data_IF_100988772668
#
_entry.id   IF_100988772668
#
_cell.length_a   1.000
_cell.length_b   1.000
_cell.length_c   1.000
_cell.angle_alpha   90.00
_cell.angle_beta   90.00
_cell.angle_gamma   90.00
#
_symmetry.space_group_name_H-M   'P 1'
#
loop_
_entity.id
_entity.type
_entity.pdbx_description
1 polymer ?
#
# COMPACT_ATOMS: atom_id res chain seq x y z
N UNK A 1 30.47 -31.57 -47.59
CA UNK A 1 30.70 -31.78 -45.57
C UNK A 1 30.34 -30.63 -44.90
N UNK A 2 30.66 -29.49 -45.59
CA UNK A 2 30.81 -28.38 -45.06
C UNK A 2 28.96 -27.98 -44.70
N UNK A 3 28.69 -27.98 -45.32
CA UNK A 3 27.05 -28.09 -45.72
C UNK A 3 26.52 -28.44 -44.45
N UNK A 4 26.63 -29.62 -44.37
CA UNK A 4 25.92 -31.05 -43.33
C UNK A 4 26.42 -30.51 -42.10
N UNK A 5 27.22 -29.62 -41.78
CA UNK A 5 28.00 -29.27 -40.17
C UNK A 5 27.13 -27.61 -39.74
N UNK A 6 26.64 -26.81 -41.01
CA UNK A 6 26.37 -26.33 -40.54
C UNK A 6 25.18 -26.14 -40.14
N UNK A 7 23.79 -26.73 -41.35
CA UNK A 7 22.84 -27.32 -40.57
C UNK A 7 22.78 -27.90 -39.25
N UNK A 8 23.54 -28.41 -39.09
CA UNK A 8 23.00 -29.36 -37.90
C UNK A 8 23.54 -28.08 -36.60
N UNK A 9 24.29 -26.89 -36.49
CA UNK A 9 24.95 -26.16 -35.96
C UNK A 9 23.67 -25.05 -35.74
N UNK A 10 22.82 -24.66 -36.84
CA UNK A 10 22.04 -23.70 -36.63
C UNK A 10 20.75 -24.62 -36.20
N UNK A 11 20.26 -25.70 -35.97
CA UNK A 11 19.31 -26.33 -35.28
C UNK A 11 19.78 -26.18 -34.03
N UNK A 12 21.12 -26.80 -33.80
CA UNK A 12 21.55 -27.05 -32.33
C UNK A 12 21.10 -25.94 -31.51
N UNK A 13 21.36 -24.53 -32.16
CA UNK A 13 21.41 -23.21 -31.83
C UNK A 13 19.98 -22.44 -31.72
N UNK A 14 19.15 -23.07 -32.33
CA UNK A 14 17.37 -22.55 -32.40
C UNK A 14 16.91 -23.52 -31.10
N UNK A 15 17.16 -24.61 -31.01
CA UNK A 15 16.72 -25.86 -29.98
C UNK A 15 17.45 -25.42 -28.70
N UNK A 16 18.43 -24.57 -28.53
CA UNK A 16 19.16 -24.56 -27.29
C UNK A 16 18.36 -22.66 -26.91
N UNK A 17 17.94 -21.93 -28.02
CA UNK A 17 17.36 -20.81 -27.70
C UNK A 17 15.57 -21.03 -27.59
N UNK A 18 15.36 -21.89 -28.03
CA UNK A 18 13.52 -22.43 -27.85
C UNK A 18 13.81 -22.86 -25.92
N UNK A 19 14.39 -23.91 -25.85
CA UNK A 19 14.81 -24.11 -24.27
C UNK A 19 15.14 -22.95 -23.26
N UNK A 20 16.00 -22.32 -23.50
CA UNK A 20 16.54 -20.52 -22.85
C UNK A 20 14.81 -19.97 -22.51
N UNK A 21 14.44 -19.86 -23.58
CA UNK A 21 13.18 -18.99 -23.74
C UNK A 21 11.97 -19.66 -22.67
N UNK A 22 11.93 -20.92 -23.01
CA UNK A 22 10.91 -22.02 -21.99
C UNK A 22 11.32 -21.67 -20.62
N UNK A 23 12.59 -21.83 -20.34
CA UNK A 23 13.14 -21.30 -18.62
C UNK A 23 12.98 -20.08 -18.45
N UNK A 24 13.34 -19.18 -19.09
CA UNK A 24 13.29 -17.85 -18.82
C UNK A 24 11.67 -17.81 -18.41
N UNK A 25 10.25 -17.76 -19.15
CA UNK A 25 9.05 -17.51 -19.22
C UNK A 25 8.84 -18.55 -17.65
N UNK A 26 9.23 -19.62 -17.21
CA UNK A 26 9.02 -20.31 -16.08
C UNK A 26 9.28 -19.78 -15.04
N UNK A 27 10.47 -18.91 -14.58
CA UNK A 27 11.21 -18.52 -13.93
C UNK A 27 10.42 -17.03 -14.04
N UNK A 28 10.37 -16.33 -14.71
CA UNK A 28 9.76 -14.82 -14.93
C UNK A 28 9.38 -14.35 -13.49
N UNK A 29 8.76 -15.41 -12.92
CA UNK A 29 7.69 -14.43 -11.77
C UNK A 29 8.68 -14.52 -10.51
N UNK A 30 9.48 -15.85 -10.59
CA UNK A 30 10.33 -15.92 -9.52
C UNK A 30 11.60 -14.76 -9.51
N UNK A 31 12.11 -13.96 -10.97
CA UNK A 31 12.65 -13.24 -10.87
C UNK A 31 12.72 -11.64 -10.77
N UNK A 32 11.16 -12.22 -10.85
CA UNK A 32 10.20 -10.18 -10.84
C UNK A 32 10.10 -10.13 -9.05
N UNK A 33 10.27 -11.37 -8.77
CA UNK A 33 10.14 -11.57 -6.83
C UNK A 33 11.21 -10.94 -6.07
N UNK A 34 12.68 -11.44 -6.59
CA UNK A 34 13.84 -11.04 -6.60
C UNK A 34 13.72 -9.43 -6.52
N UNK A 35 13.80 -9.44 -8.14
CA UNK A 35 13.76 -7.60 -8.02
C UNK A 35 12.87 -6.98 -7.45
N UNK A 36 11.79 -7.18 -7.30
CA UNK A 36 10.66 -6.25 -6.17
C UNK A 36 11.12 -6.29 -5.00
N UNK A 37 11.53 -7.32 -4.50
CA UNK A 37 12.56 -7.19 -2.95
C UNK A 37 13.67 -6.27 -2.75
N UNK A 38 14.31 -6.58 -3.39
CA UNK A 38 15.37 -5.44 -3.75
C UNK A 38 14.85 -3.86 -4.34
N UNK A 39 14.14 -3.78 -4.68
CA UNK A 39 13.63 -2.45 -5.54
C UNK A 39 12.35 -1.97 -4.12
N UNK A 40 11.96 -2.80 -2.86
CA UNK A 40 11.66 -2.30 -1.68
C UNK A 40 12.58 -2.08 -0.78
N UNK A 41 13.50 -3.02 -0.91
CA UNK A 41 14.48 -2.72 0.22
C UNK A 41 15.67 -0.88 -0.04
N UNK A 42 15.46 -0.97 -1.55
CA UNK A 42 16.34 0.69 -1.79
C UNK A 42 15.64 1.83 -2.10
N UNK A 43 14.42 1.45 -2.66
CA UNK A 43 13.39 3.03 -2.57
C UNK A 43 12.52 2.68 -1.31
N UNK A 44 12.41 1.65 -0.32
CA UNK A 44 11.88 2.05 0.88
C UNK A 44 10.30 2.28 0.64
N UNK A 45 9.48 2.36 -0.20
CA UNK A 45 8.11 1.34 -0.46
C UNK A 45 7.85 1.25 0.42
N UNK A 46 7.78 0.34 1.20
CA UNK A 46 7.05 -0.15 2.52
C UNK A 46 8.11 -0.56 3.07
N UNK A 47 7.97 -0.89 4.58
CA UNK A 47 9.08 -1.73 5.69
C UNK A 47 7.85 -2.16 6.23
N UNK A 48 8.93 -3.41 7.33
CA UNK A 48 7.92 -4.07 8.42
C UNK A 48 7.15 -3.42 9.20
N UNK A 49 6.15 -3.36 10.04
CA UNK A 49 5.36 -2.06 11.04
C UNK A 49 4.74 -1.10 9.65
N UNK A 50 4.58 -1.03 8.06
CA UNK A 50 3.69 -0.14 6.99
C UNK A 50 2.24 -0.78 7.44
N UNK A 51 1.35 -0.01 7.25
CA UNK A 51 0.37 -0.25 6.52
C UNK A 51 -0.07 -0.09 5.33
N UNK A 52 -0.05 -1.23 4.48
CA UNK A 52 -0.33 -1.00 3.50
C UNK A 52 -1.38 -1.63 2.62
N UNK A 53 -1.58 -1.43 0.96
CA UNK A 53 -2.57 -2.07 0.05
C UNK A 53 -1.76 -2.04 -1.23
N UNK A 54 -1.81 -3.60 -1.91
CA UNK A 54 -1.46 -3.68 -3.12
C UNK A 54 -2.33 -4.71 -3.64
N UNK A 55 -2.81 -4.53 -4.56
CA UNK A 55 -3.52 -5.52 -5.42
C UNK A 55 -5.11 -5.74 -4.56
N UNK A 56 -5.91 -4.76 -4.26
CA UNK A 56 -6.67 -4.71 -3.32
C UNK A 56 -6.44 -5.83 -1.70
N UNK A 57 -5.29 -6.31 -1.37
CA UNK A 57 -5.25 -6.84 -0.15
C UNK A 57 -4.90 -5.84 1.05
N UNK A 58 -5.41 -5.49 1.86
CA UNK A 58 -4.98 -4.50 2.46
C UNK A 58 -4.67 -5.31 3.74
N UNK A 59 -3.34 -5.25 4.63
CA UNK A 59 -2.57 -5.01 5.96
C UNK A 59 -1.58 -4.50 6.60
N UNK A 60 -0.61 -4.78 7.38
CA UNK A 60 0.29 -4.45 8.00
C UNK A 60 1.26 -5.52 7.71
N UNK A 61 2.33 -5.14 7.20
CA UNK A 61 3.83 -5.72 6.94
C UNK A 61 4.34 -6.14 8.20
N UNK A 62 4.56 -7.62 8.46
CA UNK A 62 5.23 -8.30 9.31
C UNK A 62 6.61 -8.29 9.49
N UNK A 63 6.88 -8.80 7.65
CA UNK A 63 8.25 -9.11 7.29
C UNK A 63 8.24 -9.11 5.60
N UNK A 64 10.00 -8.54 5.28
CA UNK A 64 9.92 -8.61 3.54
C UNK A 64 11.04 -9.63 3.23
N UNK A 65 10.69 -10.67 2.79
CA UNK A 65 11.78 -11.87 2.78
C UNK A 65 12.16 -11.34 1.03
N UNK A 66 13.05 -12.41 0.52
CA UNK A 66 13.42 -12.06 -0.57
C UNK A 66 12.64 -12.41 -2.10
N UNK A 67 11.50 -13.10 -1.83
CA UNK A 67 10.58 -13.59 -2.83
C UNK A 67 8.92 -12.87 -2.22
N UNK A 68 8.88 -12.98 -1.08
CA UNK A 68 7.52 -12.81 -0.11
C UNK A 68 6.91 -11.62 0.91
N UNK A 69 6.03 -10.58 0.68
CA UNK A 69 5.99 -10.20 1.75
C UNK A 69 5.19 -10.38 2.45
N UNK A 70 5.39 -10.93 3.88
CA UNK A 70 4.12 -11.11 5.21
C UNK A 70 3.39 -10.26 5.25
N UNK A 71 2.37 -10.17 5.66
CA UNK A 71 0.68 -9.39 6.11
C UNK A 71 -0.10 -10.08 6.99
N UNK A 72 -0.16 -9.18 8.13
CA UNK A 72 -1.45 -9.44 8.73
C UNK A 72 -2.29 -8.78 8.05
N UNK A 73 -3.54 -9.34 7.68
CA UNK A 73 -4.56 -9.10 6.88
C UNK A 73 -5.65 -7.55 7.62
N UNK A 74 -6.03 -7.28 7.59
CA UNK A 74 -7.16 -6.12 8.12
C UNK A 74 -8.26 -6.20 7.00
N UNK A 75 -9.67 -5.56 7.25
CA UNK A 75 -10.83 -6.05 7.03
C UNK A 75 -11.26 -7.65 6.80
N UNK A 76 -11.75 -7.41 5.37
CA UNK A 76 -12.49 -8.00 4.93
C UNK A 76 -13.77 -8.62 5.73
N UNK A 77 -13.78 -9.97 6.35
CA UNK A 77 -15.54 -10.59 6.83
C UNK A 77 -15.42 -9.75 8.33
N UNK A 78 -14.46 -9.02 9.06
CA UNK A 78 -14.32 -8.06 9.87
C UNK A 78 -14.56 -6.66 9.89
N UNK A 79 -15.62 -6.13 10.28
CA UNK A 79 -15.77 -4.28 9.94
C UNK A 79 -14.77 -3.33 10.19
N UNK A 80 -14.37 -2.13 9.88
CA UNK A 80 -13.33 -1.76 9.85
C UNK A 80 -12.24 -1.72 9.83
N UNK A 81 -10.86 -1.27 9.93
CA UNK A 81 -9.90 -1.86 9.96
C UNK A 81 -9.36 -2.69 10.59
N UNK A 82 -9.97 -3.28 10.99
CA UNK A 82 -9.38 -4.65 12.26
C UNK A 82 -9.10 -6.04 11.60
N UNK A 83 -8.38 -6.48 12.72
CA UNK A 83 -7.62 -7.70 11.42
C UNK A 83 -8.66 -9.38 11.91
N UNK A 84 -8.07 -9.75 10.60
CA UNK A 84 -9.09 -10.97 9.97
C UNK A 84 -8.06 -11.72 10.93
N UNK A 85 -7.59 -11.93 11.27
CA UNK A 85 -6.39 -13.08 11.79
C UNK A 85 -5.72 -13.78 10.67
N UNK A 86 -6.36 -13.20 9.26
CA UNK A 86 -5.39 -14.21 8.54
C UNK A 86 -3.60 -13.62 8.58
N UNK A 87 -2.95 -14.48 7.82
CA UNK A 87 -1.91 -13.81 7.37
C UNK A 87 -1.68 -14.32 5.58
N UNK A 88 -1.60 -13.54 5.42
CA UNK A 88 -1.16 -13.17 3.64
C UNK A 88 0.26 -13.19 3.23
N UNK A 89 0.56 -14.27 2.23
CA UNK A 89 2.56 -13.96 1.89
C UNK A 89 1.84 -13.27 0.50
N UNK A 90 2.54 -12.44 -0.07
CA UNK A 90 2.09 -11.68 -1.18
C UNK A 90 3.49 -11.84 -2.05
N UNK A 91 4.12 -11.83 -3.09
CA UNK A 91 4.86 -12.20 -4.04
C UNK A 91 5.42 -10.63 -4.07
N UNK A 92 6.57 -10.86 -3.56
CA UNK A 92 7.34 -9.42 -4.41
C UNK A 92 6.68 -8.83 -5.65
N UNK A 93 7.14 -9.60 -6.36
CA UNK A 93 6.86 -9.74 -7.97
C UNK A 93 5.55 -8.04 -7.90
N UNK A 94 4.41 -8.27 -7.35
CA UNK A 94 3.22 -6.99 -7.13
C UNK A 94 3.64 -5.94 -7.03
N UNK A 95 4.77 -5.57 -6.32
CA UNK A 95 5.15 -4.04 -6.56
C UNK A 95 5.65 -3.62 -7.77
N UNK A 96 5.56 -4.43 -8.92
CA UNK A 96 5.45 -3.89 -10.68
C UNK A 96 4.15 -3.67 -10.86
N UNK A 97 3.00 -4.15 -10.31
CA UNK A 97 2.00 -4.47 -11.12
C UNK A 97 0.97 -3.74 -10.71
N UNK A 98 0.67 -3.10 -10.14
CA UNK A 98 -0.04 -1.87 -9.91
C UNK A 98 0.53 -0.65 -9.02
N UNK A 99 -0.71 0.11 -8.09
CA UNK A 99 -0.33 1.40 -7.43
C UNK A 99 -0.10 0.42 -5.82
N UNK A 100 0.56 1.27 -5.13
CA UNK A 100 1.17 0.58 -3.81
C UNK A 100 0.72 1.96 -3.15
N UNK A 101 -0.21 1.34 -2.10
CA UNK A 101 -1.11 2.74 -0.90
C UNK A 101 -0.30 2.10 0.34
N UNK A 102 0.63 3.37 0.65
CA UNK A 102 1.02 3.25 1.96
C UNK A 102 0.47 3.89 3.12
N UNK A 103 -0.02 3.56 3.85
CA UNK A 103 -1.25 4.47 4.92
C UNK A 103 -0.29 4.92 6.01
N UNK A 104 1.07 4.50 6.14
CA UNK A 104 1.49 4.70 7.13
C UNK A 104 3.22 5.08 7.34
N UNK A 105 3.66 5.65 6.03
CA UNK A 105 4.95 6.32 5.28
C UNK A 105 4.58 7.82 5.50
N UNK A 106 4.86 9.16 5.01
CA UNK A 106 5.61 10.09 5.36
C UNK A 106 4.24 11.38 5.94
N UNK A 107 3.30 10.81 6.34
CA UNK A 107 1.93 11.62 6.44
C UNK A 107 1.76 11.34 7.91
N UNK A 108 1.50 11.87 8.67
CA UNK A 108 1.55 12.01 10.50
C UNK A 108 0.02 11.45 10.63
N UNK A 109 -0.71 11.79 10.14
CA UNK A 109 -2.23 11.18 10.03
C UNK A 109 -3.10 10.52 8.34
N UNK A 110 -3.96 10.39 8.73
CA UNK A 110 -5.14 9.84 7.41
C UNK A 110 -6.45 10.47 7.76
N UNK A 111 -7.16 11.07 6.80
CA UNK A 111 -8.02 11.85 7.03
C UNK A 111 -9.27 10.61 6.82
N UNK A 112 -10.05 10.57 7.75
CA UNK A 112 -10.89 10.18 8.12
C UNK A 112 -12.61 10.53 7.59
N UNK A 113 -13.33 9.94 7.00
CA UNK A 113 -14.51 10.58 7.27
C UNK A 113 -16.05 9.73 7.67
N UNK A 114 -16.80 9.92 8.68
CA UNK A 114 -18.33 9.22 8.85
C UNK A 114 -19.17 10.38 8.94
N UNK A 115 -20.35 9.12 8.60
CA UNK A 115 -21.36 10.20 8.59
C UNK A 115 -22.83 9.56 9.61
N UNK A 116 -22.95 10.96 10.99
CA UNK A 116 -24.00 10.77 11.57
C UNK A 116 -25.35 10.91 11.31
N UNK A 117 -25.72 9.88 11.51
CA UNK A 117 -28.09 10.17 10.82
C UNK A 117 -28.12 11.03 12.04
N UNK A 118 -28.93 12.50 11.80
CA UNK A 118 -29.70 13.08 12.67
C UNK A 118 -31.29 12.54 12.57
N UNK A 119 -31.85 12.17 13.46
CA UNK A 119 -33.58 12.17 13.56
C UNK A 119 -34.01 12.92 13.01
N UNK A 120 -35.15 12.79 12.36
CA UNK A 120 -35.69 14.03 11.43
C UNK A 120 -36.38 14.97 12.29
N UNK A 121 -36.63 15.88 11.72
CA UNK A 121 -37.53 17.27 13.17
C UNK A 121 -36.26 16.97 14.46
N UNK A 122 -35.05 17.25 14.30
CA UNK A 122 -34.13 17.60 15.50
C UNK A 122 -33.83 18.55 14.97
N UNK A 123 -32.81 19.73 15.75
CA UNK A 123 -32.22 20.72 15.66
C UNK A 123 -30.91 20.91 15.10
N UNK A 124 -31.10 20.99 13.59
CA UNK A 124 -29.40 20.88 13.14
C UNK A 124 -28.01 21.86 13.79
N UNK A 125 -28.88 22.80 14.18
CA UNK A 125 -27.72 23.92 14.83
C UNK A 125 -27.20 23.30 16.00
N UNK A 126 -28.38 22.96 16.70
CA UNK A 126 -28.04 22.21 17.94
C UNK A 126 -26.85 20.77 17.57
N UNK A 127 -27.15 20.54 17.12
CA UNK A 127 -26.72 19.07 16.60
C UNK A 127 -25.10 19.42 16.04
N UNK A 128 -24.83 20.17 15.18
CA UNK A 128 -23.62 20.68 14.86
C UNK A 128 -22.87 21.29 15.44
N UNK A 129 -23.39 22.02 16.28
CA UNK A 129 -22.37 22.68 17.67
C UNK A 129 -21.92 21.61 19.05
N UNK A 130 -22.69 20.62 19.24
CA UNK A 130 -22.40 19.40 19.86
C UNK A 130 -21.25 18.44 19.12
N UNK A 131 -22.10 18.13 17.83
CA UNK A 131 -20.81 17.01 17.25
C UNK A 131 -19.27 17.67 16.98
N UNK A 132 -19.31 18.91 16.63
CA UNK A 132 -17.58 20.02 16.49
C UNK A 132 -17.52 20.19 17.93
N UNK A 133 -18.16 20.89 18.70
CA UNK A 133 -17.38 20.60 20.01
C UNK A 133 -16.88 19.09 20.87
N UNK A 134 -17.61 18.15 20.69
CA UNK A 134 -16.79 16.70 20.54
C UNK A 134 -15.99 16.10 19.89
N UNK A 135 -15.93 16.19 18.66
CA UNK A 135 -14.71 16.35 17.53
C UNK A 135 -13.56 16.92 18.07
N UNK A 136 -13.81 18.42 18.56
CA UNK A 136 -12.42 19.08 18.81
C UNK A 136 -11.51 18.58 20.33
N UNK A 137 -12.82 18.53 21.04
CA UNK A 137 -12.35 18.05 22.57
C UNK A 137 -11.48 16.99 22.85
N UNK A 138 -12.04 16.07 22.05
CA UNK A 138 -11.74 14.13 21.26
C UNK A 138 -10.16 14.22 20.77
N UNK A 139 -10.18 15.21 19.59
CA UNK A 139 -9.28 15.05 19.17
C UNK A 139 -8.09 16.13 19.33
N UNK A 140 -8.38 17.02 20.23
CA UNK A 140 -7.27 18.15 20.49
C UNK A 140 -5.76 17.95 21.01
N UNK A 141 -5.79 17.00 21.64
CA UNK A 141 -4.31 16.35 21.61
C UNK A 141 -3.51 16.26 20.20
N UNK A 142 -4.37 15.07 19.58
CA UNK A 142 -3.92 14.91 18.23
C UNK A 142 -3.35 15.93 17.38
N UNK A 143 -4.98 17.01 16.79
CA UNK A 143 -4.25 17.76 16.72
C UNK A 143 -3.29 18.52 17.05
N UNK A 144 -3.26 18.81 17.99
CA UNK A 144 -1.74 19.65 18.30
C UNK A 144 -0.59 18.91 18.04
N UNK A 145 -0.01 17.73 18.11
CA UNK A 145 0.61 16.71 18.00
C UNK A 145 1.34 16.87 16.41
N UNK A 146 0.16 16.74 15.63
CA UNK A 146 -0.55 16.71 13.92
C UNK A 146 0.25 18.21 13.35
N UNK A 147 0.01 19.20 13.85
CA UNK A 147 0.09 20.21 13.23
C UNK A 147 1.51 20.64 12.36
N UNK A 148 2.27 20.12 13.41
CA UNK A 148 3.58 20.22 13.82
C UNK A 148 4.71 19.74 12.81
N UNK A 149 4.27 18.28 12.64
CA UNK A 149 4.72 17.38 11.87
C UNK A 149 4.10 17.49 10.00
N UNK A 150 2.82 18.08 9.96
CA UNK A 150 1.93 18.30 9.25
C UNK A 150 3.07 19.84 8.28
N UNK A 151 2.75 20.41 8.95
CA UNK A 151 3.80 21.30 8.58
C UNK A 151 5.32 20.81 7.63
N UNK A 152 5.97 19.88 8.30
CA UNK A 152 7.22 19.91 8.06
C UNK A 152 6.99 18.73 6.43
N UNK A 153 5.70 18.37 6.76
CA UNK A 153 5.84 17.18 4.88
C UNK A 153 4.68 18.18 4.42
N UNK A 154 4.48 19.88 4.50
CA UNK A 154 3.15 20.19 3.62
C UNK A 154 4.61 20.95 2.70
N UNK A 155 5.69 21.34 3.50
CA UNK A 155 6.91 22.14 3.00
C UNK A 155 7.85 21.04 2.23
N UNK A 156 7.80 19.77 3.02
CA UNK A 156 8.74 18.85 1.69
C UNK A 156 8.05 18.92 0.19
N UNK A 157 6.72 18.25 0.46
CA UNK A 157 6.34 17.86 -0.59
C UNK A 157 5.70 18.96 -1.65
N UNK A 158 5.77 20.32 -1.37
CA UNK A 158 5.05 21.03 -1.76
C UNK A 158 3.62 21.12 -1.88
N UNK A 159 2.65 20.80 -1.51
CA UNK A 159 1.54 20.69 -1.46
C UNK A 159 0.76 21.50 -0.56
N UNK A 160 -0.50 21.85 -1.00
CA UNK A 160 -1.58 22.62 -0.38
C UNK A 160 -1.52 22.61 0.86
N UNK A 161 -1.71 23.29 2.34
CA UNK A 161 -1.90 23.77 3.73
C UNK A 161 -3.41 23.30 3.55
N UNK A 162 -3.63 22.06 3.63
CA UNK A 162 -5.04 21.65 4.51
C UNK A 162 -5.32 21.77 6.14
N UNK A 163 -6.88 22.08 6.55
CA UNK A 163 -6.76 21.81 7.67
C UNK A 163 -6.79 20.68 8.53
N UNK A 164 -6.13 20.89 9.65
CA UNK A 164 -5.78 19.65 10.29
C UNK A 164 -7.10 19.31 11.44
N UNK A 165 -7.97 20.43 11.80
CA UNK A 165 -8.85 20.49 12.53
C UNK A 165 -10.16 19.78 11.81
N UNK A 166 -10.96 19.43 13.03
CA UNK A 166 -12.47 18.77 12.28
C UNK A 166 -13.24 19.65 11.46
N UNK A 167 -13.64 19.19 10.63
CA UNK A 167 -14.48 20.24 10.12
C UNK A 167 -16.29 19.31 9.81
N UNK A 168 -16.92 20.36 9.96
CA UNK A 168 -18.34 19.24 9.93
C UNK A 168 -19.00 19.87 8.11
N UNK A 169 -19.52 18.88 7.46
CA UNK A 169 -20.11 18.97 6.16
C UNK A 169 -21.49 18.41 6.61
N UNK A 170 -22.33 19.21 5.62
CA UNK A 170 -24.10 19.01 5.56
C UNK A 170 -24.83 18.99 4.74
#
# INVERSE_FOLDING_TARGET
TLSYFTGNIKDFTLAIGLLSAGVAITLQELILSIAGSLYIFFVKVYKPGDRIEINGIKGDVIDVDSIYTTMMEIGEWVSSDNYSGRIIKLSNAFVFKGPIYNYSMDFPFIWDEFNLPIRYGSDIELAKNIIIKVATETLSEYVVNSIAKWKDVVDRYYIEVSKVEPTLAI
#
